data_IF_562338421590
#
_entry.id   IF_562338421590
#
_cell.length_a   1.000
_cell.length_b   1.000
_cell.length_c   1.000
_cell.angle_alpha   90.00
_cell.angle_beta   90.00
_cell.angle_gamma   90.00
#
_symmetry.space_group_name_H-M   'P 1'
#
loop_
_entity.id
_entity.type
_entity.pdbx_description
1 polymer ?
#
# COMPACT_ATOMS: atom_id res chain seq x y z
N UNK A 1 5.58 -14.74 24.70
CA UNK A 1 4.74 -14.98 22.99
C UNK A 1 4.16 -13.81 22.54
N UNK A 2 4.76 -12.85 21.92
CA UNK A 2 4.27 -11.47 22.79
C UNK A 2 3.63 -10.77 21.36
N UNK A 3 2.75 -9.73 21.40
CA UNK A 3 1.38 -9.21 20.97
C UNK A 3 1.60 -8.27 19.65
N UNK A 4 3.00 -8.93 18.66
CA UNK A 4 3.49 -8.57 17.88
C UNK A 4 4.10 -9.32 16.61
N UNK A 5 3.26 -10.15 16.57
CA UNK A 5 3.61 -11.36 15.69
C UNK A 5 2.90 -10.66 14.31
N UNK A 6 1.50 -10.53 14.33
CA UNK A 6 0.56 -10.01 13.12
C UNK A 6 0.32 -8.86 13.17
N UNK A 7 1.05 -7.89 12.69
CA UNK A 7 0.89 -6.00 11.97
C UNK A 7 0.08 -6.44 11.99
N UNK A 8 -1.31 -4.75 11.06
CA UNK A 8 -2.10 -4.85 10.19
C UNK A 8 -1.20 -3.66 8.74
N UNK A 9 -1.75 -4.33 8.25
CA UNK A 9 -1.62 -4.07 6.71
C UNK A 9 -2.12 -2.75 5.89
N UNK A 10 -1.78 -1.73 5.65
CA UNK A 10 -2.67 -0.56 5.22
C UNK A 10 -2.46 -0.27 3.75
N UNK A 11 -3.12 -0.32 3.04
CA UNK A 11 -2.66 0.34 1.52
C UNK A 11 -4.20 1.69 1.30
N UNK A 12 -4.04 2.53 1.06
CA UNK A 12 -4.47 3.54 0.57
C UNK A 12 -5.04 4.12 -0.92
N UNK A 13 -6.07 4.17 -1.13
CA UNK A 13 -6.31 4.43 -2.42
C UNK A 13 -7.45 5.02 -2.57
N UNK A 14 -7.95 6.40 -3.68
CA UNK A 14 -9.09 6.74 -4.08
C UNK A 14 -10.37 5.78 -3.98
N UNK A 15 -11.38 6.26 -3.73
CA UNK A 15 -12.82 5.54 -3.55
C UNK A 15 -13.29 5.41 -5.06
N UNK A 16 -12.81 6.20 -5.52
CA UNK A 16 -13.19 5.38 -7.29
C UNK A 16 -12.20 4.50 -8.09
N UNK A 17 -11.37 3.55 -7.50
CA UNK A 17 -10.64 2.98 -7.48
C UNK A 17 -11.22 1.46 -6.56
N UNK A 18 -12.23 1.79 -6.29
CA UNK A 18 -12.56 0.73 -5.44
C UNK A 18 -13.08 -0.76 -6.50
N UNK A 19 -13.74 -0.01 -7.38
CA UNK A 19 -15.09 -1.03 -8.58
C UNK A 19 -13.60 -1.75 -9.15
N UNK A 20 -12.68 -0.99 -9.57
CA UNK A 20 -11.42 -1.59 -10.22
C UNK A 20 -10.46 -2.79 -9.50
N UNK A 21 -10.49 -2.35 -8.12
CA UNK A 21 -10.12 -3.18 -7.05
C UNK A 21 -10.85 -4.84 -7.01
N UNK A 22 -11.91 -4.43 -6.33
CA UNK A 22 -13.01 -5.25 -6.59
C UNK A 22 -12.92 -6.63 -7.69
N UNK A 23 -12.87 -6.32 -8.91
CA UNK A 23 -13.26 -6.64 -10.40
C UNK A 23 -11.60 -7.49 -10.49
N UNK A 24 -10.22 -7.20 -10.28
CA UNK A 24 -8.82 -7.02 -10.77
C UNK A 24 -8.39 -7.75 -9.31
N UNK A 25 -8.93 -7.52 -8.01
CA UNK A 25 -7.62 -7.52 -6.93
C UNK A 25 -7.07 -6.25 -7.00
N UNK A 26 -6.15 -6.48 -5.71
CA UNK A 26 -5.18 -5.36 -5.80
C UNK A 26 -3.64 -5.49 -6.53
N UNK A 27 -3.49 -4.80 -7.21
CA UNK A 27 -2.94 -5.52 -8.18
C UNK A 27 -1.43 -4.44 -8.09
N UNK A 28 -0.11 -4.47 -9.02
CA UNK A 28 1.08 -4.37 -8.85
C UNK A 28 1.43 -2.90 -9.74
N UNK A 29 1.77 -1.78 -9.97
CA UNK A 29 2.07 -0.98 -10.46
C UNK A 29 2.04 -1.75 -12.04
N UNK A 30 3.18 -2.11 -11.82
CA UNK A 30 3.85 -2.80 -13.42
C UNK A 30 2.55 -4.13 -14.03
N UNK A 31 1.52 -3.96 -13.45
CA UNK A 31 0.64 -4.88 -13.86
C UNK A 31 -0.28 -4.15 -14.75
N UNK A 32 -0.36 -2.86 -14.70
CA UNK A 32 -1.42 -1.55 -14.81
C UNK A 32 -2.48 -1.72 -14.20
N UNK A 33 -2.89 -1.78 -12.85
CA UNK A 33 -3.83 -1.40 -12.38
C UNK A 33 -4.81 -0.73 -12.82
N UNK A 34 -6.68 -1.01 -12.87
CA UNK A 34 -7.54 -0.49 -13.26
C UNK A 34 -7.67 0.91 -12.43
N UNK A 35 -6.92 1.80 -12.66
CA UNK A 35 -6.37 2.88 -11.46
C UNK A 35 -7.74 4.13 -12.07
N UNK A 36 -9.30 4.71 -11.53
CA UNK A 36 -9.65 5.81 -12.02
C UNK A 36 -9.03 6.63 -11.54
N UNK A 37 -8.19 6.80 -10.44
CA UNK A 37 -8.20 8.29 -9.71
C UNK A 37 -6.34 7.88 -9.54
N UNK A 38 -5.59 8.48 -9.91
CA UNK A 38 -3.99 7.95 -9.29
C UNK A 38 -3.70 9.26 -8.46
N UNK A 39 -3.57 9.01 -6.77
CA UNK A 39 -3.45 9.84 -5.68
C UNK A 39 -1.97 9.59 -5.49
N UNK A 40 -1.09 8.87 -6.07
CA UNK A 40 0.09 8.31 -5.87
C UNK A 40 1.29 9.70 -6.12
N UNK A 41 2.14 9.90 -5.60
CA UNK A 41 3.53 10.59 -6.68
C UNK A 41 3.75 9.99 -7.78
N UNK A 42 3.82 10.71 -8.94
CA UNK A 42 4.13 10.15 -10.58
C UNK A 42 6.17 9.98 -10.02
N UNK A 43 6.91 10.86 -9.07
CA UNK A 43 8.31 10.62 -8.94
C UNK A 43 8.67 9.38 -7.85
N UNK A 44 7.35 9.06 -7.18
CA UNK A 44 7.84 7.88 -6.42
C UNK A 44 7.40 6.47 -7.27
N UNK A 45 6.74 6.72 -8.04
CA UNK A 45 6.39 5.71 -8.78
C UNK A 45 7.14 5.63 -9.98
N UNK A 46 8.14 6.46 -10.45
CA UNK A 46 9.34 6.55 -11.55
C UNK A 46 10.36 5.76 -10.87
N UNK A 47 10.90 6.52 -9.63
CA UNK A 47 12.05 5.56 -8.76
C UNK A 47 11.48 4.01 -8.35
N UNK A 48 10.49 3.51 -8.18
CA UNK A 48 10.49 2.58 -7.69
C UNK A 48 9.95 1.07 -8.63
N UNK A 49 10.12 1.99 -10.02
CA UNK A 49 9.70 1.06 -11.34
C UNK A 49 11.77 1.11 -11.89
N UNK A 50 12.89 1.92 -10.99
CA UNK A 50 14.11 1.62 -11.46
C UNK A 50 14.57 1.04 -10.15
N UNK A 51 13.82 0.87 -9.21
CA UNK A 51 14.52 0.08 -7.73
C UNK A 51 14.11 -1.56 -8.06
N UNK A 52 15.85 -2.21 -7.77
CA UNK A 52 16.18 -3.17 -7.77
C UNK A 52 15.16 -3.89 -6.60
N UNK A 53 15.11 -5.04 -6.49
CA UNK A 53 14.75 -6.10 -5.41
C UNK A 53 15.79 -7.26 -5.71
N UNK A 54 16.72 -7.30 -4.27
CA UNK A 54 17.80 -8.16 -4.69
C UNK A 54 18.16 -9.54 -3.79
N UNK A 55 16.46 -10.00 -3.72
CA UNK A 55 16.32 -11.05 -3.16
C UNK A 55 14.91 -11.92 -4.23
N UNK A 56 15.19 -13.27 -4.27
CA UNK A 56 14.18 -13.65 -5.10
C UNK A 56 12.57 -13.25 -4.39
N UNK A 57 11.68 -13.45 -5.30
CA UNK A 57 11.98 -13.56 -6.69
C UNK A 57 12.48 -12.24 -7.65
N UNK A 58 12.77 -11.33 -6.95
CA UNK A 58 13.80 -9.93 -7.59
C UNK A 58 13.12 -9.35 -8.62
N UNK A 59 13.05 -9.03 -9.16
CA UNK A 59 12.42 -7.51 -10.31
C UNK A 59 12.29 -6.18 -9.73
N UNK A 60 11.86 -5.26 -9.63
CA UNK A 60 12.00 -4.04 -9.28
C UNK A 60 10.81 -3.96 -8.53
N UNK A 61 11.00 -2.71 -7.52
CA UNK A 61 9.82 -2.83 -6.32
C UNK A 61 8.10 -2.14 -6.67
N UNK A 62 8.70 -1.62 -8.25
CA UNK A 62 6.86 -1.29 -8.67
C UNK A 62 6.43 -2.80 -9.36
N UNK A 63 7.02 -3.84 -9.14
CA UNK A 63 6.29 -5.48 -9.15
C UNK A 63 5.33 -5.87 -8.26
N UNK A 64 5.40 -4.62 -6.99
CA UNK A 64 5.17 -5.32 -5.69
C UNK A 64 3.86 -4.48 -5.35
N UNK A 65 3.03 -4.75 -4.67
CA UNK A 65 2.11 -3.84 -4.34
C UNK A 65 2.35 -3.12 -2.64
N UNK A 66 1.91 -1.79 -2.82
CA UNK A 66 2.61 -1.05 -1.18
C UNK A 66 1.70 -1.45 -0.60
N UNK A 67 2.39 -1.39 0.78
CA UNK A 67 1.34 -1.12 1.83
C UNK A 67 2.16 -0.11 3.10
N UNK A 68 1.45 0.12 3.98
CA UNK A 68 2.14 1.01 5.58
C UNK A 68 1.45 0.30 6.46
N UNK A 69 2.31 0.22 7.37
CA UNK A 69 2.25 -0.06 8.51
C UNK A 69 1.33 0.60 9.70
N UNK A 70 1.66 2.02 9.38
CA UNK A 70 0.52 2.55 10.44
C UNK A 70 -0.68 3.64 9.45
N UNK A 71 -1.37 3.84 9.79
CA UNK A 71 -2.13 5.17 9.15
C UNK A 71 -1.20 6.37 9.17
N UNK A 72 -1.72 7.43 8.40
CA UNK A 72 -0.83 8.54 8.07
C UNK A 72 0.35 8.83 7.64
N UNK A 73 0.48 8.00 6.60
CA UNK A 73 2.03 7.73 6.04
C UNK A 73 2.24 9.23 5.50
N UNK A 74 3.14 9.18 4.99
CA UNK A 74 4.61 10.62 4.32
C UNK A 74 3.86 11.08 3.19
N UNK A 75 2.94 10.03 2.23
CA UNK A 75 2.25 10.74 1.09
C UNK A 75 0.75 11.31 1.75
N UNK A 76 0.29 10.79 2.62
CA UNK A 76 -0.85 11.20 3.19
C UNK A 76 -0.66 12.90 3.67
N UNK A 77 0.58 13.47 4.24
CA UNK A 77 1.52 14.18 4.89
C UNK A 77 1.34 15.07 2.95
N UNK A 78 1.95 14.51 2.20
CA UNK A 78 2.03 15.25 0.55
C UNK A 78 0.88 15.58 0.02
N UNK A 79 -0.31 14.89 0.65
CA UNK A 79 -1.53 15.21 -0.14
C UNK A 79 -2.09 16.38 0.92
N UNK A 80 -1.90 16.23 2.03
CA UNK A 80 -2.56 17.40 2.89
C UNK A 80 -2.27 18.49 2.42
N UNK A 81 -0.97 18.84 2.04
CA UNK A 81 0.21 19.97 1.53
C UNK A 81 -0.30 20.53 0.30
N UNK A 82 -1.49 19.73 -0.96
CA UNK A 82 -1.33 19.92 -1.99
C UNK A 82 0.05 19.85 -2.85
N UNK A 83 0.97 18.87 -2.15
CA UNK A 83 2.08 18.46 -2.22
C UNK A 83 2.26 17.04 -3.16
N UNK A 84 1.07 17.04 -4.57
CA UNK A 84 1.35 15.82 -5.05
C UNK A 84 0.69 16.20 -6.43
N UNK A 85 1.98 16.01 -7.31
CA UNK A 85 1.66 16.31 -8.75
C UNK A 85 0.38 15.51 -9.79
N UNK A 86 -0.83 16.41 -10.15
CA UNK A 86 -2.00 15.12 -10.28
C UNK A 86 -2.68 15.20 -9.75
N UNK A 87 -2.78 15.53 -8.82
CA UNK A 87 -4.08 15.04 -7.09
C UNK A 87 -3.97 16.46 -6.61
N UNK A 88 -5.38 16.44 -6.39
CA UNK A 88 -5.66 18.00 -5.85
C UNK A 88 -7.18 17.58 -5.15
N UNK A 89 -7.13 16.32 -4.98
CA UNK A 89 -8.79 16.22 -4.23
C UNK A 89 -8.56 16.11 -2.95
N UNK A 90 -7.57 15.93 -2.30
CA UNK A 90 -6.79 16.10 -0.47
C UNK A 90 -6.99 14.29 -0.09
N UNK A 91 -7.47 14.31 1.31
CA UNK A 91 -7.67 13.22 2.44
C UNK A 91 -9.23 12.55 2.04
N UNK A 92 -10.31 13.30 1.97
CA UNK A 92 -11.24 13.06 1.90
C UNK A 92 -11.99 11.78 1.57
N UNK A 93 -11.63 11.74 -0.22
CA UNK A 93 -12.34 10.63 -0.43
C UNK A 93 -11.01 9.43 -0.78
N UNK A 94 -10.63 9.43 -0.12
CA UNK A 94 -9.05 8.34 0.39
C UNK A 94 -9.71 7.41 1.49
N UNK A 95 -9.49 5.92 0.98
CA UNK A 95 -9.80 4.51 1.63
C UNK A 95 -9.17 3.83 1.71
N UNK A 96 -8.98 3.18 3.26
CA UNK A 96 -7.89 1.98 3.11
C UNK A 96 -8.77 0.95 3.15
N UNK A 97 -7.73 -0.26 2.71
CA UNK A 97 -7.70 -1.38 2.41
C UNK A 97 -6.84 -1.78 3.29
N UNK A 98 -7.12 -2.88 4.39
CA UNK A 98 -7.01 -3.32 6.05
C UNK A 98 -6.58 -4.35 5.81
N UNK A 99 -5.60 -4.94 6.02
CA UNK A 99 -5.66 -6.84 5.72
C UNK A 99 -4.25 -6.98 7.34
N UNK A 100 -4.28 -8.36 7.87
CA UNK A 100 -3.48 -9.21 7.92
C UNK A 100 -2.08 -9.57 7.37
N UNK A 101 -0.69 -9.45 8.52
CA UNK A 101 0.56 -10.00 7.93
C UNK A 101 0.17 -11.40 7.54
N UNK A 102 -0.12 -12.22 8.28
CA UNK A 102 -0.24 -13.34 8.91
C UNK A 102 -1.55 -13.96 7.52
N UNK A 103 -2.55 -12.78 7.53
CA UNK A 103 -3.42 -13.36 6.06
C UNK A 103 -2.63 -13.30 4.84
N UNK A 104 -1.82 -12.43 4.28
CA UNK A 104 -1.14 -12.29 3.00
C UNK A 104 -0.78 -13.23 3.46
N UNK A 105 0.97 -13.61 4.28
CA UNK A 105 1.51 -14.82 4.22
C UNK A 105 0.77 -16.18 3.64
N UNK A 106 -0.61 -16.24 4.34
CA UNK A 106 -1.16 -17.67 3.76
C UNK A 106 -1.94 -17.49 2.23
N UNK A 107 -1.60 -16.63 1.94
CA UNK A 107 -2.25 -16.19 0.60
C UNK A 107 -3.58 -16.00 0.46
N UNK A 108 -4.27 -15.42 1.91
CA UNK A 108 -6.09 -15.05 1.44
C UNK A 108 -5.85 -13.64 1.17
N UNK A 109 -5.45 -12.84 0.39
CA UNK A 109 -5.69 -11.58 -0.03
C UNK A 109 -6.11 -10.37 1.18
N UNK A 110 -6.11 -9.31 -0.12
CA UNK A 110 -6.81 -8.15 0.93
C UNK A 110 -8.43 -8.32 0.96
N UNK A 111 -8.84 -8.57 2.61
CA UNK A 111 -10.17 -8.88 2.16
C UNK A 111 -10.66 -7.24 2.99
N UNK A 112 -11.72 -6.92 2.34
CA UNK A 112 -12.38 -5.30 2.96
C UNK A 112 -12.53 -5.28 4.06
N UNK A 113 -11.95 -4.79 5.43
CA UNK A 113 -12.39 -4.66 6.45
C UNK A 113 -12.42 -3.21 6.72
N UNK A 114 -13.46 -2.15 6.85
CA UNK A 114 -13.37 -0.83 6.89
C UNK A 114 -12.95 -0.65 8.60
N UNK A 115 -11.55 -0.10 9.19
CA UNK A 115 -11.45 0.07 10.48
C UNK A 115 -11.28 1.55 10.50
N UNK A 116 -11.83 2.34 10.94
CA UNK A 116 -11.96 3.88 11.17
C UNK A 116 -10.76 3.73 12.12
N UNK A 117 -9.15 4.40 11.96
CA UNK A 117 -8.73 5.20 13.22
C UNK A 117 -8.28 6.66 13.58
N UNK A 118 -9.52 6.81 14.83
CA UNK A 118 -9.05 8.08 15.16
C UNK A 118 -8.36 7.54 16.48
N UNK A 119 -7.01 7.28 16.56
CA UNK A 119 -6.63 7.29 17.87
C UNK A 119 -4.84 8.10 17.85
N UNK A 120 -4.43 8.58 19.21
CA UNK A 120 -3.40 9.67 19.04
C UNK A 120 -1.93 8.83 18.91
N UNK A 121 -0.88 9.75 18.49
CA UNK A 121 0.52 9.24 17.98
C UNK A 121 1.16 8.69 19.40
N UNK A 122 1.86 7.35 19.24
CA UNK A 122 3.53 6.78 19.79
C UNK A 122 4.18 6.33 18.72
N UNK A 123 5.57 6.65 18.63
CA UNK A 123 6.72 6.19 17.97
C UNK A 123 7.32 5.06 18.08
N UNK A 124 7.58 4.06 17.30
CA UNK A 124 8.48 3.61 16.77
C UNK A 124 9.02 2.65 15.84
N UNK A 125 10.02 2.53 15.80
CA UNK A 125 10.44 2.01 13.73
C UNK A 125 10.10 0.67 14.05
N UNK A 126 10.08 -0.16 12.74
CA UNK A 126 10.43 -1.12 11.87
C UNK A 126 9.72 -1.59 11.09
N UNK A 127 10.18 -2.24 9.98
CA UNK A 127 10.19 -3.07 8.76
C UNK A 127 8.97 -3.78 8.22
N UNK A 128 8.66 -3.86 7.11
CA UNK A 128 8.84 -5.08 6.37
C UNK A 128 7.81 -6.01 6.08
N UNK A 129 7.06 -5.38 4.97
CA UNK A 129 5.96 -5.82 4.16
C UNK A 129 5.20 -5.29 2.65
N UNK A 130 5.81 -6.61 1.78
CA UNK A 130 4.77 -6.07 0.31
C UNK A 130 4.50 -6.83 -0.29
N UNK A 131 3.32 -7.34 -1.05
CA UNK A 131 3.26 -8.68 -2.21
C UNK A 131 2.73 -8.57 -3.18
N UNK A 132 3.60 -9.48 -4.03
CA UNK A 132 3.11 -9.70 -5.77
C UNK A 132 2.48 -10.85 -5.89
N UNK A 133 1.40 -9.90 -6.90
CA UNK A 133 0.02 -10.20 -6.92
C UNK A 133 -0.14 -12.18 -7.24
N UNK A 134 0.90 -13.17 -7.69
CA UNK A 134 1.22 -14.00 -8.06
C UNK A 134 1.91 -15.51 -7.57
N UNK A 135 2.84 -14.90 -6.49
CA UNK A 135 3.56 -15.93 -5.68
C UNK A 135 4.35 -15.04 -4.47
N UNK A 136 3.92 -15.96 -3.23
CA UNK A 136 4.57 -15.01 -1.56
C UNK A 136 5.18 -15.01 -1.69
N UNK A 137 6.05 -13.49 -1.73
CA UNK A 137 7.35 -13.54 -0.75
C UNK A 137 6.87 -12.00 -0.80
N UNK A 138 7.68 -11.67 0.43
CA UNK A 138 7.26 -10.32 1.19
C UNK A 138 8.42 -9.40 1.95
N UNK A 139 8.70 -7.87 1.56
CA UNK A 139 9.57 -7.29 1.28
C UNK A 139 9.53 -6.20 1.48
N UNK A 140 9.76 -4.86 2.45
CA UNK A 140 8.64 -3.50 2.16
C UNK A 140 10.14 -2.92 2.21
N UNK A 141 10.01 -1.82 1.31
CA UNK A 141 10.80 -0.46 1.09
C UNK A 141 10.16 0.95 1.33
N UNK A 142 10.78 1.70 2.24
CA UNK A 142 10.73 3.33 2.23
C UNK A 142 11.47 3.85 0.94
#
# INVERSE_FOLDING_TARGET
MDAQTNPWLLHFTHVDNIEGITATGLVADNRQPATAVECAEPGIKERRRQQPVTIEPGGVVADYVPFYFAPRSPMLHRIHNDGVTGYCQGQRPLVYLVTRLEAVIAGAGVGGHCVNPLKPWRRSYATAALTRADDACLVSII
#
